data_IF_369043776184
#
_entry.id   IF_369043776184
#
_cell.length_a   1.000
_cell.length_b   1.000
_cell.length_c   1.000
_cell.angle_alpha   90.00
_cell.angle_beta   90.00
_cell.angle_gamma   90.00
#
_symmetry.space_group_name_H-M   'P 1'
#
loop_
_entity.id
_entity.type
_entity.pdbx_description
1 polymer ?
#
# COMPACT_ATOMS: atom_id res chain seq x y z
N UNK A 1 12.08 -3.69 19.97
CA UNK A 1 11.94 -4.68 19.04
C UNK A 1 11.59 -4.20 17.52
N UNK A 2 12.06 -4.59 16.26
CA UNK A 2 12.14 -4.40 15.36
C UNK A 2 10.67 -5.27 14.54
N UNK A 3 9.44 -4.24 13.89
CA UNK A 3 8.32 -4.75 13.75
C UNK A 3 8.47 -4.72 12.16
N UNK A 4 7.95 -5.88 10.89
CA UNK A 4 8.53 -5.85 10.10
C UNK A 4 6.90 -5.35 9.27
N UNK A 5 7.04 -3.78 9.36
CA UNK A 5 5.11 -3.39 8.49
C UNK A 5 5.83 -3.09 6.67
N UNK A 6 4.18 -3.80 6.38
CA UNK A 6 4.36 -3.40 5.16
C UNK A 6 3.75 -2.67 4.27
N UNK A 7 4.27 -2.36 3.04
CA UNK A 7 3.88 -0.95 2.65
C UNK A 7 3.56 -0.88 1.04
N UNK A 8 3.04 -0.88 0.25
CA UNK A 8 2.72 -0.67 -1.10
C UNK A 8 3.61 0.87 -1.58
N UNK A 9 4.11 0.58 -2.48
CA UNK A 9 5.00 1.92 -3.09
C UNK A 9 4.34 2.37 -4.28
N UNK A 10 3.58 3.65 -4.02
CA UNK A 10 2.42 4.27 -5.05
C UNK A 10 2.98 4.62 -6.47
N UNK A 11 4.42 5.10 -6.12
CA UNK A 11 4.86 6.45 -6.74
C UNK A 11 5.38 5.60 -7.96
N UNK A 12 5.43 6.43 -9.15
CA UNK A 12 6.23 6.12 -10.23
C UNK A 12 7.37 5.99 -10.22
N UNK A 13 8.20 5.46 -11.45
CA UNK A 13 10.15 5.02 -11.06
C UNK A 13 10.58 6.04 -11.91
N UNK A 14 9.81 7.35 -12.52
CA UNK A 14 10.61 8.55 -12.94
C UNK A 14 10.31 9.33 -12.07
N UNK A 15 10.28 9.04 -10.59
CA UNK A 15 10.47 10.19 -9.53
C UNK A 15 10.91 9.54 -8.38
N UNK A 16 12.07 8.09 -9.19
CA UNK A 16 12.65 7.44 -7.70
C UNK A 16 13.93 8.66 -7.23
N UNK A 17 14.39 9.43 -7.68
CA UNK A 17 15.41 10.25 -7.14
C UNK A 17 14.88 11.45 -5.97
N UNK A 18 13.82 11.29 -5.67
CA UNK A 18 12.83 11.89 -4.22
C UNK A 18 13.69 11.02 -3.21
N UNK A 19 13.81 11.93 -2.35
CA UNK A 19 14.14 11.32 -0.76
C UNK A 19 12.67 10.12 -0.25
N UNK A 20 12.12 10.80 -0.61
CA UNK A 20 10.61 9.95 -0.20
C UNK A 20 9.88 9.12 -0.94
N UNK A 21 9.24 8.82 -0.88
CA UNK A 21 8.18 7.25 -1.63
C UNK A 21 6.29 7.97 -1.23
N UNK A 22 5.57 7.69 -1.47
CA UNK A 22 4.18 7.69 -1.66
C UNK A 22 3.65 6.39 -1.31
N UNK A 23 3.36 6.15 -0.37
CA UNK A 23 3.44 4.72 0.14
C UNK A 23 1.76 4.57 0.97
N UNK A 24 1.10 3.30 0.82
CA UNK A 24 -0.25 3.01 1.29
C UNK A 24 0.10 1.69 1.89
N UNK A 25 -0.04 1.96 3.71
CA UNK A 25 0.04 0.91 4.61
C UNK A 25 -0.43 -0.52 3.81
N UNK A 26 -0.26 -1.99 4.06
CA UNK A 26 -0.55 -2.55 3.86
C UNK A 26 -0.72 -3.75 5.42
N UNK A 27 -2.07 -3.76 6.02
CA UNK A 27 -2.20 -4.33 7.27
C UNK A 27 -2.85 -5.56 7.30
N UNK A 28 -2.27 -6.63 7.84
CA UNK A 28 -3.13 -8.12 8.37
C UNK A 28 -4.81 -7.77 8.29
N UNK A 29 -5.16 -8.77 7.29
CA UNK A 29 -6.35 -8.37 7.52
C UNK A 29 -7.44 -8.25 8.62
N UNK A 30 -7.35 -8.89 9.85
CA UNK A 30 -7.58 -8.72 10.91
C UNK A 30 -7.16 -7.11 11.78
N UNK A 31 -6.67 -6.39 11.31
CA UNK A 31 -5.78 -5.45 11.96
C UNK A 31 -6.74 -4.19 11.69
N UNK A 32 -7.65 -4.25 10.63
CA UNK A 32 -8.32 -3.16 10.06
C UNK A 32 -9.90 -3.70 10.54
N UNK A 33 -10.21 -2.58 11.40
CA UNK A 33 -11.51 -3.30 11.92
C UNK A 33 -12.73 -3.01 10.97
N UNK A 34 -12.82 -2.08 10.14
CA UNK A 34 -13.69 -1.63 9.25
C UNK A 34 -12.93 -1.59 7.65
N UNK A 35 -13.65 -2.42 6.91
CA UNK A 35 -12.83 -2.62 5.41
C UNK A 35 -14.12 -2.25 4.23
N UNK A 36 -14.01 -0.98 3.63
CA UNK A 36 -14.62 -0.83 2.60
C UNK A 36 -13.64 -1.17 0.97
N UNK A 37 -15.02 -2.22 0.81
CA UNK A 37 -14.24 -3.61 -0.55
C UNK A 37 -13.67 -2.50 -1.76
N UNK A 38 -14.52 -1.14 -2.23
CA UNK A 38 -13.27 -0.60 -3.02
C UNK A 38 -12.50 0.49 -2.98
N UNK A 39 -12.14 0.72 -1.00
CA UNK A 39 -10.96 1.69 -0.95
C UNK A 39 -9.76 0.35 -0.14
N UNK A 40 -10.22 -0.10 0.29
CA UNK A 40 -9.23 -1.19 0.79
C UNK A 40 -9.15 -2.70 0.00
N UNK A 41 -8.77 -2.51 -1.06
CA UNK A 41 -8.64 -4.18 -1.68
C UNK A 41 -7.94 -5.09 -0.85
N UNK A 42 -7.68 -6.55 -1.58
CA UNK A 42 -7.08 -7.39 0.13
C UNK A 42 -5.82 -8.04 -1.24
N UNK A 43 -4.79 -8.32 -0.47
CA UNK A 43 -3.98 -8.81 -1.56
C UNK A 43 -3.58 -9.90 -0.72
N UNK A 44 -2.81 -11.19 -1.42
CA UNK A 44 -2.35 -12.58 -0.34
C UNK A 44 -1.15 -12.10 -0.89
N UNK A 45 0.14 -11.72 0.31
CA UNK A 45 1.00 -11.55 0.48
C UNK A 45 2.67 -12.74 1.00
N UNK A 46 3.15 -13.80 0.79
CA UNK A 46 4.02 -14.82 0.94
C UNK A 46 2.64 -16.13 1.95
N UNK A 47 1.62 -15.89 1.17
CA UNK A 47 0.52 -16.78 1.96
C UNK A 47 -0.50 -16.22 3.34
N UNK A 48 -0.24 -14.69 3.58
CA UNK A 48 -1.11 -14.26 4.23
C UNK A 48 -1.46 -13.16 3.54
N UNK A 49 -3.42 -13.52 4.13
CA UNK A 49 -3.91 -12.28 3.53
C UNK A 49 -3.65 -10.73 4.20
N UNK A 50 -3.88 -9.49 3.37
CA UNK A 50 -3.60 -8.49 3.62
C UNK A 50 -4.33 -7.30 3.17
N UNK A 51 -4.52 -6.14 3.83
CA UNK A 51 -5.10 -5.27 3.10
C UNK A 51 -4.57 -4.01 2.83
N UNK A 52 -4.86 -3.30 1.76
CA UNK A 52 -4.43 -1.99 1.65
C UNK A 52 -5.18 -0.55 2.01
N UNK A 53 -4.18 -0.73 3.37
CA UNK A 53 -4.50 0.57 4.06
C UNK A 53 -5.16 2.09 2.89
N UNK A 54 -5.74 2.28 2.47
CA UNK A 54 -5.45 3.33 0.80
C UNK A 54 -5.51 5.08 1.76
N UNK A 55 -6.27 5.07 2.51
CA UNK A 55 -6.86 6.05 3.36
C UNK A 55 -5.55 6.77 4.49
N UNK A 56 -4.56 5.93 4.62
CA UNK A 56 -3.73 5.90 4.98
C UNK A 56 -2.04 6.26 4.21
N UNK A 57 -2.21 6.66 2.89
CA UNK A 57 -1.34 6.94 2.11
C UNK A 57 -0.77 8.04 2.68
N UNK A 58 0.29 7.73 2.47
CA UNK A 58 1.17 8.97 3.26
C UNK A 58 2.83 8.87 2.40
N UNK A 59 3.73 9.74 2.70
CA UNK A 59 5.02 10.05 2.28
C UNK A 59 6.01 9.88 3.39
N UNK A 60 6.69 8.40 2.73
CA UNK A 60 8.16 7.99 3.62
C UNK A 60 9.53 7.82 3.21
N UNK A 61 10.20 8.46 4.26
CA UNK A 61 11.64 8.57 3.97
C UNK A 61 12.15 7.25 3.13
N UNK A 62 13.19 7.41 2.53
CA UNK A 62 13.80 6.11 1.52
C UNK A 62 14.44 5.33 2.63
N UNK A 63 14.82 6.27 3.46
CA UNK A 63 15.77 5.31 4.17
C UNK A 63 15.27 4.70 5.59
N UNK A 64 13.73 4.22 5.33
CA UNK A 64 13.08 3.69 6.34
C UNK A 64 12.22 2.61 5.52
N UNK A 65 13.02 2.24 3.95
CA UNK A 65 12.58 1.24 3.35
C UNK A 65 13.41 0.65 3.35
N UNK A 66 12.78 -0.48 3.57
CA UNK A 66 13.41 -1.85 3.61
C UNK A 66 13.71 -3.11 1.89
N UNK A 67 13.71 -4.30 1.78
CA UNK A 67 13.69 -4.90 0.92
C UNK A 67 12.51 -5.00 0.07
N UNK A 68 12.16 -5.46 -1.10
CA UNK A 68 11.17 -5.64 -1.67
C UNK A 68 10.58 -6.91 -1.19
N UNK A 69 9.23 -7.47 -0.68
CA UNK A 69 8.67 -8.57 -0.07
C UNK A 69 7.67 -9.19 -1.10
N UNK A 70 7.21 -8.32 -1.79
CA UNK A 70 6.44 -9.05 -3.33
C UNK A 70 6.10 -7.60 -4.41
N UNK A 71 6.07 -8.29 -5.46
CA UNK A 71 5.49 -7.24 -6.72
C UNK A 71 3.86 -7.44 -7.29
N UNK A 72 3.54 -6.23 -6.87
CA UNK A 72 1.82 -6.75 -6.88
C UNK A 72 1.63 -5.57 -8.56
N UNK A 73 2.06 -5.65 -9.55
CA UNK A 73 2.16 -5.06 -10.68
C UNK A 73 0.96 -5.53 -11.28
N UNK A 74 0.36 -6.94 -11.10
CA UNK A 74 -0.45 -7.80 -11.96
C UNK A 74 -1.32 -7.14 -11.38
N UNK A 75 -1.51 -6.35 -10.62
CA UNK A 75 -2.93 -5.96 -9.46
C UNK A 75 -2.78 -4.64 -9.70
N UNK A 76 -2.34 -3.81 -10.53
CA UNK A 76 -2.30 -2.30 -10.78
C UNK A 76 -4.01 -1.71 -10.90
N UNK A 77 -4.39 -2.56 -11.58
CA UNK A 77 -6.30 -2.26 -11.72
C UNK A 77 -6.79 -1.80 -10.39
N UNK A 78 -6.73 -2.77 -9.41
CA UNK A 78 -7.31 -2.65 -8.40
C UNK A 78 -6.70 -1.53 -7.55
N UNK A 79 -5.52 -1.44 -7.47
CA UNK A 79 -4.78 -0.73 -6.97
C UNK A 79 -4.97 1.04 -7.08
N UNK A 80 -4.47 0.86 -8.58
CA UNK A 80 -5.13 2.14 -8.61
C UNK A 80 -7.11 2.79 -8.62
N UNK A 81 -7.85 1.62 -8.78
CA UNK A 81 -8.85 2.25 -8.90
C UNK A 81 -9.80 2.77 -6.93
N UNK A 82 -8.79 1.87 -6.24
CA UNK A 82 -8.48 2.04 -4.95
C UNK A 82 -8.15 3.88 -4.69
N UNK A 83 -6.83 3.99 -5.43
CA UNK A 83 -6.55 5.72 -4.78
C UNK A 83 -7.36 6.96 -5.92
N UNK A 84 -8.13 5.61 -6.57
CA UNK A 84 -8.89 6.73 -7.40
C UNK A 84 -10.77 7.32 -6.59
N UNK A 85 -10.59 6.38 -5.66
CA UNK A 85 -11.76 6.07 -4.94
C UNK A 85 -11.67 7.04 -4.27
N UNK A 86 -10.99 7.30 -3.48
CA UNK A 86 -10.39 8.01 -2.27
C UNK A 86 -10.41 9.25 -2.20
N UNK A 87 -9.64 9.50 -3.68
CA UNK A 87 -9.48 11.15 -4.34
C UNK A 87 -11.12 11.52 -4.74
N UNK A 88 -12.01 11.03 -4.79
CA UNK A 88 -13.25 11.03 -5.57
C UNK A 88 -14.15 11.61 -4.52
N UNK A 89 -14.25 11.57 -3.19
CA UNK A 89 -14.72 11.30 -2.48
C UNK A 89 -15.90 10.82 -2.43
N UNK A 90 -16.11 9.54 -1.43
CA UNK A 90 -17.00 7.92 -1.74
C UNK A 90 -18.13 8.59 -0.68
#
# INVERSE_FOLDING_TARGET
>A
MHTDALALDLQSDLLGELTTRTMAPMLPLEALPKIMRQLNPQFVINDLPYVMATQFTGAISVKEIGGVVADLTAESDRIIAAVDFLFQGF
#
